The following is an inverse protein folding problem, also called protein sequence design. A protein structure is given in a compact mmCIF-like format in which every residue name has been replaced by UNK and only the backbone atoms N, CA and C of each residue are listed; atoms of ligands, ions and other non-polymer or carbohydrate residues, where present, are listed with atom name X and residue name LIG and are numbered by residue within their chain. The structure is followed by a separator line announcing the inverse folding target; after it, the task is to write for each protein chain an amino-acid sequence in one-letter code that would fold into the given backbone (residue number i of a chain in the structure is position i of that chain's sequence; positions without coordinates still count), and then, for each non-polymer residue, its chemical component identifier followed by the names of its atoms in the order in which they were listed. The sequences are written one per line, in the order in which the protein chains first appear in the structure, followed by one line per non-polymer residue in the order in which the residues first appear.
data_IF_276373949219
#
_entry.id   IF_276373949219
#
_cell.length_a   1.000
_cell.length_b   1.000
_cell.length_c   1.000
_cell.angle_alpha   90.00
_cell.angle_beta   90.00
_cell.angle_gamma   90.00
#
_symmetry.space_group_name_H-M   'P 1'
#
loop_
_entity.id
_entity.type
_entity.pdbx_description
1 polymer ?
#
# COMPACT_ATOMS: atom_id res chain seq x y z
N UNK A 1 -3.92 8.60 10.55
CA UNK A 1 -5.08 9.24 10.68
C UNK A 1 -6.02 8.53 11.03
N UNK A 2 -6.65 8.85 12.22
CA UNK A 2 -8.13 8.16 12.95
C UNK A 2 -9.28 7.88 11.93
N UNK A 3 -10.33 7.22 12.25
CA UNK A 3 -11.58 7.14 11.73
C UNK A 3 -12.26 8.42 12.27
N UNK A 4 -12.41 9.02 13.06
CA UNK A 4 -12.82 10.29 13.47
C UNK A 4 -12.67 11.10 12.63
N UNK A 5 -11.31 11.60 12.33
CA UNK A 5 -10.70 12.75 11.10
C UNK A 5 -11.14 12.23 9.76
N UNK A 6 -11.65 10.99 9.42
CA UNK A 6 -11.97 10.11 8.30
C UNK A 6 -13.18 11.11 8.32
N UNK A 7 -14.01 10.70 9.27
CA UNK A 7 -15.92 11.17 8.81
C UNK A 7 -15.84 12.73 9.22
N UNK A 8 -15.02 13.45 10.00
CA UNK A 8 -15.28 15.18 9.93
C UNK A 8 -14.41 15.44 8.38
N UNK A 9 -13.80 15.16 7.50
CA UNK A 9 -13.32 15.24 6.42
C UNK A 9 -14.34 15.29 5.50
N UNK A 10 -15.04 14.26 5.68
CA UNK A 10 -16.59 13.78 4.97
C UNK A 10 -17.38 14.93 5.14
N UNK A 11 -17.96 15.14 5.98
CA UNK A 11 -19.00 15.73 6.81
C UNK A 11 -18.56 17.13 6.31
N UNK A 12 -17.67 17.59 6.02
CA UNK A 12 -17.02 19.41 5.96
C UNK A 12 -17.07 19.47 4.25
N UNK A 13 -16.21 18.42 3.75
CA UNK A 13 -15.86 18.38 1.72
C UNK A 13 -16.69 17.62 1.26
N UNK A 14 -17.59 16.94 1.92
CA UNK A 14 -18.39 15.77 0.70
C UNK A 14 -17.88 14.29 0.97
N UNK A 15 -19.02 13.56 0.68
CA UNK A 15 -18.60 11.80 0.02
C UNK A 15 -17.54 12.32 -0.98
N UNK A 16 -16.69 12.60 -1.50
CA UNK A 16 -16.22 12.17 -2.81
C UNK A 16 -14.66 13.00 -2.34
N UNK A 17 -14.56 13.86 -1.28
CA UNK A 17 -13.39 14.32 -0.71
C UNK A 17 -12.18 13.86 -1.22
N UNK A 18 -12.50 12.23 -0.55
CA UNK A 18 -11.26 11.65 -0.80
C UNK A 18 -11.18 10.22 -1.11
N UNK A 19 -10.48 10.19 -2.63
CA UNK A 19 -10.52 8.99 -3.18
C UNK A 19 -9.29 7.72 -3.38
N UNK A 20 -8.43 7.95 -2.41
CA UNK A 20 -7.64 7.11 -1.68
C UNK A 20 -6.85 7.28 -0.62
N UNK A 21 -6.89 6.64 0.26
CA UNK A 21 -5.98 6.85 1.18
C UNK A 21 -4.28 6.06 1.24
N UNK A 22 -3.46 7.12 1.67
CA UNK A 22 -2.39 6.76 1.74
C UNK A 22 -2.22 6.30 3.42
N UNK A 23 -1.77 5.18 3.92
CA UNK A 23 -0.99 5.60 5.23
C UNK A 23 -0.48 4.46 5.48
N UNK A 24 0.49 5.11 6.10
CA UNK A 24 1.64 3.63 6.96
C UNK A 24 1.16 2.73 7.88
N UNK A 25 2.13 1.45 7.96
CA UNK A 25 1.40 0.13 8.42
C UNK A 25 1.07 0.52 9.74
N UNK A 26 1.78 1.59 10.63
CA UNK A 26 0.69 1.79 12.08
C UNK A 26 -0.04 1.80 12.47
N UNK A 27 -0.88 2.52 11.49
CA UNK A 27 -2.27 3.25 11.41
C UNK A 27 -3.07 2.21 10.52
N UNK A 28 -2.97 1.58 9.49
CA UNK A 28 -4.20 0.64 8.88
C UNK A 28 -4.37 -0.91 9.29
N UNK A 29 -5.12 -1.27 10.29
CA UNK A 29 -5.80 -2.42 10.54
C UNK A 29 -6.38 -2.96 9.99
N UNK A 30 -7.04 -4.47 9.54
CA UNK A 30 -8.16 -4.78 8.55
C UNK A 30 -9.33 -4.33 8.64
N UNK A 31 -9.89 -3.51 9.87
CA UNK A 31 -11.25 -3.65 9.89
C UNK A 31 -10.98 -2.15 9.73
N UNK A 32 -9.89 -1.01 9.99
CA UNK A 32 -10.41 0.08 9.06
C UNK A 32 -10.38 0.11 7.52
N UNK A 33 -9.31 -0.90 7.08
CA UNK A 33 -9.86 -1.03 5.14
C UNK A 33 -10.46 -1.55 5.11
N UNK A 34 -11.56 -2.83 5.92
CA UNK A 34 -12.70 -2.85 5.74
C UNK A 34 -14.07 -2.08 5.40
N UNK A 35 -13.65 -1.00 6.46
CA UNK A 35 -14.93 0.51 6.67
C UNK A 35 -14.76 1.30 5.56
N UNK A 36 -13.25 1.79 5.18
CA UNK A 36 -13.19 2.62 4.06
C UNK A 36 -13.81 1.66 2.98
N UNK A 37 -13.29 0.95 2.52
CA UNK A 37 -13.90 0.18 1.61
C UNK A 37 -15.31 0.01 1.04
N UNK A 38 -15.96 -0.77 1.97
CA UNK A 38 -17.34 -1.07 2.06
C UNK A 38 -18.10 -0.07 2.35
N UNK A 39 -18.10 0.59 3.37
CA UNK A 39 -18.99 1.93 4.55
C UNK A 39 -18.70 2.99 3.71
N UNK A 40 -17.62 3.68 3.36
CA UNK A 40 -17.19 4.95 2.61
C UNK A 40 -17.13 4.72 1.01
N UNK A 41 -17.13 3.63 0.20
CA UNK A 41 -16.90 3.48 -1.16
C UNK A 41 -15.16 4.34 -1.15
N UNK A 42 -14.08 3.99 -0.36
CA UNK A 42 -12.82 4.74 -0.10
C UNK A 42 -12.18 3.87 0.06
N UNK A 43 -10.74 3.45 -1.09
CA UNK A 43 -9.74 2.52 -1.23
C UNK A 43 -8.94 3.05 -0.22
N UNK A 44 -8.29 1.99 0.05
CA UNK A 44 -6.69 2.00 1.22
C UNK A 44 -5.79 1.63 0.03
N UNK A 45 -4.23 2.16 -0.10
CA UNK A 45 -3.43 2.31 -0.45
C UNK A 45 -2.24 1.99 0.81
N UNK A 46 -1.69 1.00 1.65
CA UNK A 46 -1.02 1.34 2.82
C UNK A 46 -0.14 0.53 3.11
N UNK A 47 1.50 0.52 3.63
CA UNK A 47 2.40 0.13 3.99
C UNK A 47 1.90 -1.23 4.40
N UNK A 48 2.48 -2.35 4.19
CA UNK A 48 2.30 -3.78 4.23
C UNK A 48 3.68 -4.22 5.33
N UNK A 49 3.40 -4.35 6.93
CA UNK A 49 4.70 -5.15 7.87
C UNK A 49 4.80 -6.36 7.28
N UNK A 50 6.01 -6.62 7.59
CA UNK A 50 6.69 -7.58 7.19
C UNK A 50 6.47 -8.96 8.00
N UNK A 51 5.95 -8.53 8.95
CA UNK A 51 5.47 -9.58 10.08
C UNK A 51 3.80 -10.20 9.81
N UNK A 52 3.46 -9.67 9.05
CA UNK A 52 1.93 -9.78 8.67
C UNK A 52 2.20 -11.60 7.40
N UNK A 53 1.05 -12.45 8.06
CA UNK A 53 1.06 -13.59 6.57
C UNK A 53 1.27 -13.04 5.47
N UNK A 54 0.37 -12.08 5.29
CA UNK A 54 0.17 -11.93 3.61
C UNK A 54 1.39 -10.90 2.85
N UNK A 55 2.45 -10.51 3.60
CA UNK A 55 3.57 -10.11 3.30
C UNK A 55 4.50 -11.48 2.64
N UNK A 56 4.21 -12.59 3.48
CA UNK A 56 5.08 -13.81 3.54
C UNK A 56 4.81 -14.44 2.23
N UNK A 57 2.96 -14.43 2.49
CA UNK A 57 2.39 -15.03 0.69
C UNK A 57 2.90 -14.62 -0.24
N UNK A 58 2.92 -13.04 -0.37
CA UNK A 58 3.46 -12.36 -1.48
C UNK A 58 4.96 -12.84 -1.74
N UNK A 59 5.37 -13.08 -1.06
CA UNK A 59 7.24 -12.96 -0.65
C UNK A 59 7.13 -14.63 -1.31
N UNK A 60 6.11 -15.64 -0.98
CA UNK A 60 6.32 -17.11 -1.01
C UNK A 60 6.02 -17.42 -2.60
N UNK A 61 4.82 -15.89 -3.03
CA UNK A 61 4.44 -16.34 -4.33
C UNK A 61 5.67 -15.89 -5.44
N UNK A 62 6.58 -14.60 -5.22
CA UNK A 62 7.45 -14.01 -5.44
C UNK A 62 9.20 -15.43 -5.61
N UNK A 63 8.97 -16.09 -4.83
CA UNK A 63 10.13 -17.41 -4.35
C UNK A 63 10.11 -17.92 -5.23
N UNK A 64 8.75 -18.73 -5.57
CA UNK A 64 7.96 -19.87 -6.21
C UNK A 64 8.00 -19.68 -7.65
N UNK A 65 8.51 -18.43 -8.03
CA UNK A 65 8.18 -18.04 -9.48
C UNK A 65 6.43 -17.53 -10.00
N UNK A 66 5.90 -17.74 -9.25
CA UNK A 66 4.31 -17.32 -9.30
C UNK A 66 4.25 -16.05 -10.16
N UNK A 67 4.82 -15.31 -9.58
CA UNK A 67 4.71 -13.85 -9.70
C UNK A 67 5.57 -13.14 -10.83
N UNK A 68 5.83 -12.32 -11.41
CA UNK A 68 7.08 -11.90 -11.85
C UNK A 68 7.92 -10.57 -11.40
N UNK A 69 8.35 -10.13 -11.27
CA UNK A 69 9.64 -9.40 -11.06
C UNK A 69 9.83 -8.36 -12.56
N UNK A 70 9.07 -6.97 -12.93
CA UNK A 70 9.02 -6.13 -13.85
C UNK A 70 10.58 -4.80 -12.96
N UNK A 71 11.52 -4.55 -14.08
CA UNK A 71 12.12 -3.42 -13.48
C UNK A 71 11.54 -2.24 -14.29
N UNK A 72 11.68 -1.46 -13.09
CA UNK A 72 11.19 -0.05 -13.67
C UNK A 72 12.37 1.63 -13.12
N UNK A 73 12.59 2.07 -13.91
CA UNK A 73 13.70 3.02 -13.85
C UNK A 73 12.60 4.56 -14.04
N UNK A 74 12.83 5.46 -12.80
CA UNK A 74 12.06 6.58 -12.63
C UNK A 74 12.97 7.95 -11.82
N UNK A 75 12.73 9.07 -12.19
CA UNK A 75 13.23 10.31 -11.52
C UNK A 75 12.20 10.48 -10.25
N UNK A 76 12.76 11.10 -9.22
CA UNK A 76 12.06 11.83 -8.34
C UNK A 76 13.24 12.81 -7.46
N UNK A 77 12.15 14.03 -7.73
CA UNK A 77 12.84 15.16 -6.85
C UNK A 77 13.07 15.00 -5.48
N UNK A 78 14.16 14.76 -4.88
CA UNK A 78 14.44 14.95 -3.07
C UNK A 78 14.87 15.99 -2.84
N UNK A 79 14.33 16.62 -1.90
CA UNK A 79 14.88 18.45 -1.55
C UNK A 79 15.54 19.23 -2.97
N UNK A 80 14.53 19.23 -3.56
CA UNK A 80 15.03 19.63 -4.73
C UNK A 80 16.13 19.74 -5.87
N UNK A 81 16.78 18.25 -6.14
CA UNK A 81 18.00 17.64 -6.46
C UNK A 81 16.83 16.39 -7.08
N UNK A 82 17.70 16.26 -8.41
CA UNK A 82 16.66 14.89 -9.00
C UNK A 82 17.93 13.71 -8.62
N UNK A 83 17.05 12.23 -8.60
CA UNK A 83 17.58 11.66 -8.14
C UNK A 83 16.86 10.62 -8.90
N UNK A 84 17.67 9.48 -9.92
CA UNK A 84 17.33 8.57 -10.49
C UNK A 84 16.89 7.00 -9.72
N UNK A 85 16.03 6.82 -9.59
CA UNK A 85 15.66 5.58 -8.77
C UNK A 85 15.46 4.33 -9.95
N UNK A 86 16.04 2.88 -10.02
CA UNK A 86 16.13 1.77 -10.43
C UNK A 86 14.96 1.07 -9.27
N UNK A 87 13.90 0.48 -10.01
CA UNK A 87 13.43 -0.65 -8.94
C UNK A 87 12.71 -1.74 -9.46
N UNK A 88 12.35 -2.85 -8.95
CA UNK A 88 11.79 -3.90 -9.28
C UNK A 88 10.74 -4.01 -8.57
N UNK A 89 9.23 -4.53 -9.16
CA UNK A 89 8.40 -4.84 -8.52
C UNK A 89 7.52 -5.68 -8.88
N UNK A 90 6.62 -6.96 -8.59
CA UNK A 90 6.04 -7.69 -8.17
C UNK A 90 4.84 -7.39 -7.78
N UNK A 91 3.43 -8.19 -8.16
CA UNK A 91 2.01 -8.12 -7.45
C UNK A 91 1.15 -9.10 -7.45
N UNK A 92 0.47 -9.13 -6.59
CA UNK A 92 -0.43 -10.34 -6.49
C UNK A 92 -1.61 -9.71 -6.24
N UNK A 93 -3.22 -10.50 -6.26
CA UNK A 93 -4.24 -9.93 -6.67
C UNK A 93 -4.73 -10.87 -5.33
N UNK A 94 -6.07 -10.80 -5.11
CA UNK A 94 -6.99 -11.83 -4.58
C UNK A 94 -6.44 -12.40 -3.34
N UNK A 95 -5.30 -12.23 -2.69
CA UNK A 95 -5.08 -12.09 -1.58
C UNK A 95 -6.13 -12.44 -0.17
N UNK A 96 -6.43 -13.08 0.93
CA UNK A 96 -7.36 -13.88 1.74
C UNK A 96 -6.54 -13.99 3.43
N UNK A 97 -4.98 -13.52 2.82
CA UNK A 97 -4.15 -14.41 4.75
C UNK A 97 -4.38 -12.85 5.73
N UNK A 98 -5.75 -12.12 5.36
CA UNK A 98 -5.70 -10.92 6.42
C UNK A 98 -6.85 -10.87 7.26
N UNK A 99 -6.95 -12.03 8.09
CA UNK A 99 -8.59 -12.62 9.10
C UNK A 99 -9.11 -11.08 9.40
N UNK A 100 -8.82 -10.61 9.98
CA UNK A 100 -9.39 -8.98 10.67
C UNK A 100 -9.82 -8.20 9.42
N UNK A 101 -9.56 -8.41 8.35
CA UNK A 101 -9.95 -7.53 6.95
C UNK A 101 -11.28 -8.66 6.81
N UNK A 102 -10.76 -9.62 6.56
CA UNK A 102 -12.22 -10.67 6.29
C UNK A 102 -13.18 -10.29 7.22
N UNK A 103 -13.20 -10.51 8.87
CA UNK A 103 -13.83 -10.90 9.23
C UNK A 103 -14.73 -9.72 9.42
N UNK A 104 -14.16 -8.22 9.19
CA UNK A 104 -15.30 -7.25 9.37
C UNK A 104 -15.32 -6.52 7.83
N UNK A 105 -15.04 -7.31 6.64
CA UNK A 105 -15.65 -7.12 5.78
C UNK A 105 -17.02 -8.26 5.33
N UNK A 106 -16.87 -9.05 6.28
CA UNK A 106 -18.40 -10.17 6.36
C UNK A 106 -19.46 -9.35 7.01
N UNK A 107 -18.78 -8.55 7.82
CA UNK A 107 -20.12 -7.07 9.01
C UNK A 107 -20.80 -6.53 8.16
N UNK A 108 -20.26 -6.05 6.75
CA UNK A 108 -20.86 -5.47 5.98
C UNK A 108 -21.33 -6.21 4.32
N UNK A 109 -21.55 -7.84 4.73
CA UNK A 109 -22.30 -8.58 3.64
C UNK A 109 -20.96 -8.91 2.56
N UNK A 110 -20.23 -8.78 2.91
CA UNK A 110 -19.37 -9.15 1.40
C UNK A 110 -18.42 -10.33 2.15
N UNK A 111 -18.95 -11.35 1.09
CA UNK A 111 -18.15 -13.04 1.57
C UNK A 111 -16.67 -13.14 0.41
N UNK A 112 -16.54 -12.80 -0.56
CA UNK A 112 -14.87 -12.30 -1.21
C UNK A 112 -14.63 -11.64 -1.19
N UNK A 113 -14.34 -10.82 -0.04
CA UNK A 113 -13.38 -10.17 0.10
C UNK A 113 -11.85 -10.65 0.14
N UNK A 114 -11.18 -9.62 -0.35
CA UNK A 114 -9.83 -9.61 -0.91
C UNK A 114 -9.06 -8.38 -0.88
N UNK A 115 -7.60 -8.43 -0.95
CA UNK A 115 -6.14 -7.80 -1.17
C UNK A 115 -6.01 -7.78 -2.16
N UNK A 116 -5.18 -6.65 -2.66
CA UNK A 116 -4.03 -6.69 -3.58
C UNK A 116 -2.54 -6.27 -2.80
N UNK A 117 -1.95 -6.46 -3.25
CA UNK A 117 -0.66 -6.63 -2.43
C UNK A 117 1.17 -6.56 -3.67
N UNK A 118 1.69 -5.79 -3.73
CA UNK A 118 2.74 -6.00 -4.28
C UNK A 118 4.16 -5.50 -3.34
N UNK A 119 5.15 -6.46 -4.09
CA UNK A 119 6.64 -6.11 -3.45
C UNK A 119 7.49 -5.35 -4.04
N UNK A 120 8.19 -4.20 -3.39
CA UNK A 120 9.11 -3.24 -4.47
C UNK A 120 10.19 -3.53 -3.95
N UNK A 121 11.44 -3.72 -4.62
CA UNK A 121 13.03 -3.52 -4.37
C UNK A 121 13.97 -2.49 -5.04
N UNK A 122 14.64 -1.85 -4.19
CA UNK A 122 15.43 -0.31 -4.75
C UNK A 122 16.24 -1.26 -4.70
N UNK A 123 16.83 -1.35 -6.44
CA UNK A 123 17.58 -1.40 -7.31
C UNK A 123 18.83 -0.06 -7.44
N UNK A 124 18.50 0.95 -6.26
CA UNK A 124 19.24 1.71 -6.58
C UNK A 124 20.32 1.95 -6.82
N UNK A 125 21.31 1.34 -5.86
CA UNK A 125 22.32 1.01 -5.15
C UNK A 125 22.27 -0.53 -4.89
N UNK A 126 23.58 -1.21 -5.18
CA UNK A 126 24.16 -3.00 -4.54
C UNK A 126 23.39 -2.84 -3.20
N UNK A 127 24.09 -1.70 -2.08
CA UNK A 127 23.11 -1.46 -0.78
C UNK A 127 21.91 -2.11 -0.28
N UNK A 128 20.82 -0.89 -1.19
CA UNK A 128 19.71 -1.05 -1.37
C UNK A 128 19.00 -2.31 -1.89
N UNK A 129 19.80 -2.82 -2.88
CA UNK A 129 19.50 -4.17 -3.15
C UNK A 129 19.14 -5.30 -2.44
N UNK A 130 20.11 -5.01 -1.02
CA UNK A 130 20.26 -6.26 0.19
C UNK A 130 18.95 -5.82 0.54
N UNK A 131 18.92 -5.16 0.82
CA UNK A 131 17.18 -4.53 2.37
C UNK A 131 15.92 -5.79 1.53
N UNK A 132 15.23 -6.15 2.05
CA UNK A 132 14.53 -6.73 1.95
C UNK A 132 12.98 -6.18 1.46
N UNK A 133 12.85 -6.64 0.42
CA UNK A 133 11.16 -6.01 -0.73
C UNK A 133 10.37 -5.05 0.25
N UNK A 134 10.78 -3.92 0.25
CA UNK A 134 9.04 -3.05 0.97
C UNK A 134 7.64 -3.40 0.31
N UNK A 135 6.59 -3.53 1.16
CA UNK A 135 5.64 -4.17 0.57
C UNK A 135 4.59 -3.11 0.61
N UNK A 136 3.13 -2.86 -0.35
CA UNK A 136 2.11 -2.37 -0.20
C UNK A 136 0.99 -3.23 -0.01
N UNK A 137 0.09 -2.69 0.52
CA UNK A 137 -1.34 -3.71 0.16
C UNK A 137 -2.43 -2.34 -0.04
N UNK A 138 -3.25 -2.85 -0.95
CA UNK A 138 -4.53 -2.02 -1.17
C UNK A 138 -5.87 -3.46 -0.84
N UNK A 139 -7.00 -2.15 -1.12
CA UNK A 139 -8.10 -2.51 -0.91
C UNK A 139 -8.85 -2.51 -2.54
N UNK A 140 -8.10 -2.29 -3.20
CA UNK A 140 -8.27 -2.34 -4.58
C UNK A 140 -7.40 -3.12 -5.61
N UNK A 141 -7.17 -3.39 -6.75
CA UNK A 141 -6.36 -4.08 -7.95
C UNK A 141 -5.47 -2.77 -8.43
N UNK A 142 -4.66 -2.91 -8.89
CA UNK A 142 -3.55 -1.73 -9.70
C UNK A 142 -3.24 -2.16 -10.69
N UNK A 143 -2.77 -1.91 -11.55
CA UNK A 143 -2.43 -2.59 -12.80
C UNK A 143 -1.04 -3.33 -12.95
N UNK A 144 -0.44 -2.96 -11.65
CA UNK A 144 1.08 -3.24 -11.65
C UNK A 144 1.78 -2.42 -10.13
N UNK A 145 2.46 -3.40 -9.73
CA UNK A 145 3.63 -2.44 -8.46
C UNK A 145 4.38 -1.41 -8.44
N UNK A 146 4.44 -0.76 -9.97
CA UNK A 146 4.86 0.41 -9.89
C UNK A 146 3.82 1.39 -10.11
N UNK A 147 2.55 1.22 -10.43
CA UNK A 147 1.47 2.30 -10.36
C UNK A 147 1.32 2.73 -9.37
N UNK A 148 1.27 1.35 -8.28
CA UNK A 148 1.38 1.32 -7.12
C UNK A 148 1.89 2.11 -6.22
N UNK A 149 3.28 1.78 -6.62
CA UNK A 149 4.28 2.50 -6.09
C UNK A 149 4.29 4.20 -6.65
N UNK A 150 4.16 4.68 -7.32
CA UNK A 150 3.59 5.81 -7.78
C UNK A 150 2.71 6.58 -7.16
N UNK A 151 1.61 5.69 -6.59
CA UNK A 151 0.59 6.48 -6.28
C UNK A 151 0.65 6.65 -4.54
N UNK A 152 1.05 5.67 -3.81
CA UNK A 152 1.94 5.42 -2.43
C UNK A 152 3.14 6.37 -1.87
N UNK A 153 4.13 7.21 -3.27
CA UNK A 153 5.07 7.83 -3.13
C UNK A 153 5.32 8.40 -2.09
N UNK A 154 5.39 8.12 -0.81
CA UNK A 154 6.04 8.56 0.51
C UNK A 154 5.85 10.41 0.93
N UNK A 155 4.98 10.76 0.63
CA UNK A 155 5.14 12.60 0.70
C UNK A 155 5.92 12.94 1.88
N UNK A 156 6.66 12.10 2.41
CA UNK A 156 7.36 12.31 3.80
C UNK A 156 8.71 11.25 3.57
N UNK A 157 10.40 11.94 3.67
CA UNK A 157 11.15 11.31 3.57
C UNK A 157 11.53 10.28 5.51
N UNK A 158 12.34 9.35 4.70
CA UNK A 158 12.45 8.58 5.91
C UNK A 158 14.03 9.08 6.69
N UNK A 159 14.27 10.66 6.73
CA UNK A 159 14.42 11.56 8.00
C UNK A 159 13.73 12.24 8.60
N UNK A 160 13.54 12.02 9.79
CA UNK A 160 12.85 12.76 10.83
C UNK A 160 12.96 13.93 10.66
N UNK A 161 12.17 15.37 10.17
CA UNK A 161 11.53 16.13 11.06
C UNK A 161 10.47 16.90 9.84
N UNK A 162 9.18 17.27 10.98
CA UNK A 162 8.39 18.14 10.15
C UNK A 162 8.50 18.97 8.95
N UNK A 163 8.10 18.38 7.91
CA UNK A 163 7.09 19.87 6.82
C UNK A 163 6.79 19.55 5.57
N UNK A 164 5.89 19.15 5.64
CA UNK A 164 4.84 19.36 4.65
C UNK A 164 4.53 21.08 4.27
N UNK A 165 4.01 22.13 3.44
CA UNK A 165 3.91 22.91 2.90
C UNK A 165 2.61 22.77 2.95
#
# INVERSE_FOLDING_TARGET
MTRTLIEQVLEVAGPNAISLRLSDALSADGPLLAWLKYCKGIDGLVRLPEDRLLYQDVQGLADAHLIEWTHHRYVRTVQGHKHIREVEVTAAGELTSWESFLEAAATYEVTDASLWACLIRDMTTSETAQEPPIALVSTRSWQNGFAALQAYRPRCNRDGLFRCR
#
